data_IF_348300732816
#
_entry.id   IF_348300732816
#
_cell.length_a   1.000
_cell.length_b   1.000
_cell.length_c   1.000
_cell.angle_alpha   90.00
_cell.angle_beta   90.00
_cell.angle_gamma   90.00
#
_symmetry.space_group_name_H-M   'P 1'
#
loop_
_entity.id
_entity.type
_entity.pdbx_description
1 polymer ?
#
# COMPACT_ATOMS: atom_id res chain seq x y z
N UNK A 1 1.02 -26.04 8.36
CA UNK A 1 0.98 -25.64 7.41
C UNK A 1 0.10 -24.08 7.24
N UNK A 2 -0.93 -23.76 7.75
CA UNK A 2 -1.59 -22.83 8.29
C UNK A 2 -1.17 -21.84 8.90
N UNK A 3 -0.27 -21.75 9.50
CA UNK A 3 0.29 -20.61 9.95
C UNK A 3 1.42 -19.92 8.90
N UNK A 4 2.00 -21.02 8.24
CA UNK A 4 3.19 -20.30 7.30
C UNK A 4 2.08 -19.65 6.30
N UNK A 5 1.33 -19.62 5.92
CA UNK A 5 0.50 -18.71 4.79
C UNK A 5 0.17 -17.32 5.52
N UNK A 6 -0.02 -17.54 6.90
CA UNK A 6 -0.38 -16.19 7.32
C UNK A 6 0.35 -14.91 7.09
N UNK A 7 2.26 -15.88 7.81
CA UNK A 7 3.24 -15.11 7.92
C UNK A 7 3.43 -14.60 6.69
N UNK A 8 3.42 -15.40 5.25
CA UNK A 8 3.74 -15.06 3.93
C UNK A 8 2.57 -13.65 3.90
N UNK A 9 0.93 -13.85 3.83
CA UNK A 9 0.32 -12.81 3.88
C UNK A 9 0.93 -11.17 4.63
N UNK A 10 1.83 -11.32 5.42
CA UNK A 10 2.06 -10.38 6.54
C UNK A 10 3.21 -9.64 5.72
N UNK A 11 4.13 -10.84 5.15
CA UNK A 11 5.29 -10.67 4.37
C UNK A 11 4.71 -9.80 3.33
N UNK A 12 4.20 -10.11 2.35
CA UNK A 12 3.29 -9.21 1.08
C UNK A 12 3.08 -8.21 1.53
N UNK A 13 2.21 -7.77 2.66
CA UNK A 13 1.58 -6.59 3.22
C UNK A 13 2.45 -5.65 3.47
N UNK A 14 3.76 -6.66 3.97
CA UNK A 14 5.31 -5.09 4.61
C UNK A 14 5.39 -4.91 3.25
N UNK A 15 5.71 -5.82 1.80
CA UNK A 15 6.36 -5.30 1.09
C UNK A 15 5.73 -4.54 0.06
N UNK A 16 4.54 -4.71 0.34
CA UNK A 16 3.52 -3.57 -0.54
C UNK A 16 3.32 -2.26 0.04
N UNK A 17 3.84 -2.72 1.73
CA UNK A 17 3.83 -0.72 2.59
C UNK A 17 5.36 -0.28 1.42
N UNK A 18 6.18 -0.91 2.14
CA UNK A 18 7.56 -0.08 1.26
C UNK A 18 7.43 0.35 0.31
N UNK A 19 6.74 -0.34 -1.26
CA UNK A 19 6.46 0.28 -2.20
C UNK A 19 5.76 1.13 -2.11
N UNK A 20 4.31 1.89 -1.26
CA UNK A 20 3.35 3.13 -1.54
C UNK A 20 4.09 4.02 -0.98
N UNK A 21 5.62 3.21 0.40
CA UNK A 21 6.52 4.96 0.69
C UNK A 21 7.44 5.43 -0.33
N UNK A 22 7.86 4.51 -1.18
CA UNK A 22 9.10 4.54 -2.06
C UNK A 22 8.36 5.43 -3.26
N UNK A 23 6.78 4.84 -3.69
CA UNK A 23 6.06 5.74 -4.61
C UNK A 23 5.58 7.16 -4.15
N UNK A 24 5.23 7.30 -2.86
CA UNK A 24 4.98 8.82 -2.29
C UNK A 24 6.35 9.84 -2.05
N UNK A 25 7.63 8.85 -1.85
CA UNK A 25 8.97 9.53 -2.08
C UNK A 25 8.98 10.27 -3.10
N UNK A 26 8.90 8.83 -4.23
CA UNK A 26 9.28 9.87 -5.57
C UNK A 26 8.33 10.48 -5.85
N UNK A 27 7.13 10.47 -5.83
CA UNK A 27 5.96 11.27 -6.46
C UNK A 27 6.15 13.29 -5.58
N UNK A 28 6.98 12.76 -4.42
CA UNK A 28 7.13 14.25 -3.55
C UNK A 28 8.32 14.71 -4.53
N UNK A 29 9.58 14.06 -4.85
CA UNK A 29 10.85 14.39 -5.50
C UNK A 29 10.26 15.15 -6.98
N UNK A 30 8.82 14.49 -7.55
CA UNK A 30 8.61 14.84 -9.27
C UNK A 30 7.50 16.48 -8.53
N UNK A 31 7.11 16.50 -7.38
CA UNK A 31 6.63 17.77 -7.48
C UNK A 31 7.69 18.88 -7.09
N UNK A 32 8.59 18.47 -6.07
CA UNK A 32 9.56 19.56 -5.86
C UNK A 32 10.10 19.84 -7.34
N UNK A 33 10.32 19.17 -8.04
CA UNK A 33 11.54 18.82 -9.45
C UNK A 33 10.39 19.75 -10.51
N UNK A 34 9.37 19.94 -10.70
CA UNK A 34 8.16 20.47 -11.22
C UNK A 34 8.17 21.82 -10.80
N UNK A 35 7.52 22.44 -9.46
CA UNK A 35 8.26 23.46 -8.95
C UNK A 35 9.46 24.99 -9.40
N UNK A 36 10.54 24.16 -9.18
CA UNK A 36 11.51 24.68 -9.57
C UNK A 36 11.34 24.39 -11.10
N UNK A 37 10.97 23.27 -12.16
CA UNK A 37 11.30 23.99 -13.25
C UNK A 37 10.38 24.79 -13.93
N UNK A 38 9.11 25.17 -13.31
CA UNK A 38 8.31 26.72 -13.08
C UNK A 38 8.88 27.85 -12.75
N UNK A 39 9.50 27.53 -11.76
CA UNK A 39 9.96 29.01 -11.42
C UNK A 39 11.58 29.02 -12.15
N UNK A 40 12.02 28.52 -12.88
CA UNK A 40 13.35 28.66 -13.54
C UNK A 40 13.38 28.78 -15.22
N UNK A 41 12.80 27.54 -15.88
CA UNK A 41 12.74 26.89 -17.03
C UNK A 41 11.67 26.31 -18.34
N UNK A 42 10.49 26.80 -17.58
CA UNK A 42 9.34 26.78 -17.98
C UNK A 42 8.55 28.18 -18.52
N UNK A 43 8.10 28.78 -19.48
CA UNK A 43 7.52 30.17 -19.26
C UNK A 43 6.01 29.37 -20.49
N UNK A 44 5.13 30.51 -20.23
CA UNK A 44 3.82 30.24 -20.77
C UNK A 44 2.58 29.25 -20.47
N UNK A 45 2.53 28.57 -21.43
CA UNK A 45 2.06 27.57 -21.95
C UNK A 45 2.26 26.01 -21.54
N UNK A 46 3.76 26.01 -21.66
CA UNK A 46 4.77 24.85 -21.12
C UNK A 46 4.37 25.09 -19.43
N UNK A 47 4.42 25.95 -18.72
CA UNK A 47 4.31 25.92 -17.67
C UNK A 47 2.76 25.75 -16.99
N UNK A 48 2.20 26.34 -17.63
CA UNK A 48 0.42 25.48 -17.19
C UNK A 48 0.72 24.36 -17.48
N UNK A 49 1.00 23.82 -18.67
CA UNK A 49 0.45 21.89 -18.70
C UNK A 49 1.40 21.63 -17.84
N UNK A 50 2.66 21.80 -17.41
CA UNK A 50 3.60 21.25 -16.22
C UNK A 50 3.16 21.13 -15.20
N UNK A 51 1.99 22.40 -14.28
CA UNK A 51 1.49 22.27 -13.45
C UNK A 51 0.06 21.49 -13.35
N UNK A 52 -0.41 21.10 -14.70
CA UNK A 52 -1.46 20.46 -14.27
C UNK A 52 -1.46 18.80 -14.91
N UNK A 53 -0.18 18.95 -15.09
CA UNK A 53 0.06 17.42 -15.17
C UNK A 53 0.54 16.82 -13.94
N UNK A 54 1.16 18.15 -12.71
CA UNK A 54 1.81 17.60 -11.70
C UNK A 54 0.59 17.27 -10.71
N UNK A 55 -0.34 18.27 -10.79
CA UNK A 55 -1.90 17.92 -10.38
C UNK A 55 -2.53 16.39 -10.57
N UNK A 56 -2.57 16.48 -11.70
CA UNK A 56 -3.25 15.02 -12.38
C UNK A 56 -2.00 13.93 -11.52
N UNK A 57 -1.10 13.67 -11.66
CA UNK A 57 0.07 13.17 -10.93
C UNK A 57 -0.18 13.00 -9.35
N UNK A 58 -0.32 14.20 -8.82
CA UNK A 58 -0.59 14.12 -7.50
C UNK A 58 -1.89 13.36 -6.70
N UNK A 59 -3.37 14.06 -7.82
CA UNK A 59 -3.98 13.40 -7.57
C UNK A 59 -4.24 11.61 -7.62
N UNK A 60 -3.50 11.20 -8.46
CA UNK A 60 -3.35 9.77 -8.83
C UNK A 60 -2.95 8.95 -7.98
N UNK A 61 -1.92 9.63 -7.26
CA UNK A 61 -0.44 8.99 -6.31
C UNK A 61 -1.87 8.88 -5.18
N UNK A 62 -2.85 9.66 -4.86
CA UNK A 62 -3.68 9.72 -3.61
C UNK A 62 -4.72 8.54 -3.77
N UNK A 63 -4.91 8.89 -4.66
CA UNK A 63 -5.84 7.01 -5.28
C UNK A 63 -4.78 5.91 -5.27
N UNK A 64 -3.76 6.37 -5.71
CA UNK A 64 -3.11 4.49 -5.84
C UNK A 64 -2.54 4.69 -4.10
N UNK A 65 -2.32 5.63 -2.99
CA UNK A 65 -2.04 5.14 -2.16
C UNK A 65 -3.01 4.51 -1.19
N UNK A 66 -4.21 4.92 -1.74
CA UNK A 66 -5.54 4.72 -0.78
C UNK A 66 -5.37 3.12 -1.27
N UNK A 67 -5.37 3.03 -2.55
CA UNK A 67 -5.37 1.40 -2.85
C UNK A 67 -4.51 0.57 -2.45
N UNK A 68 -3.36 1.38 -2.12
CA UNK A 68 -2.17 0.16 -1.51
C UNK A 68 -2.82 -0.12 0.23
N UNK A 69 -3.37 0.80 0.46
CA UNK A 69 -3.50 0.87 2.07
C UNK A 69 -4.79 0.08 2.58
N UNK A 70 -5.81 0.13 1.67
CA UNK A 70 -6.98 -0.60 1.32
C UNK A 70 -6.23 -2.43 1.29
N UNK A 71 -5.30 -2.50 0.27
CA UNK A 71 -5.40 -4.09 0.25
C UNK A 71 -3.93 -4.13 1.34
N UNK A 72 -3.43 -3.87 1.82
CA UNK A 72 -2.08 -3.90 3.56
C UNK A 72 -3.84 -4.28 4.35
N UNK A 73 -4.49 -3.42 4.69
CA UNK A 73 -5.54 -4.06 5.50
C UNK A 73 -6.56 -5.45 5.49
N UNK A 74 -6.98 -5.30 3.87
CA UNK A 74 -7.43 -6.59 3.72
C UNK A 74 -6.59 -7.57 4.58
N UNK A 75 -4.99 -7.90 3.92
CA UNK A 75 -4.06 -8.97 4.09
C UNK A 75 -3.95 -9.02 5.60
N UNK A 76 -3.95 -8.04 6.47
CA UNK A 76 -4.07 -8.14 7.93
C UNK A 76 -5.45 -8.63 8.76
N UNK A 77 -6.36 -8.41 8.25
CA UNK A 77 -7.42 -8.60 8.91
C UNK A 77 -7.79 -9.88 8.53
N UNK A 78 -7.54 -10.74 7.18
CA UNK A 78 -7.49 -12.02 6.54
C UNK A 78 -6.15 -12.85 7.70
N UNK A 79 -5.27 -12.38 7.67
CA UNK A 79 -4.02 -13.21 8.39
C UNK A 79 -4.50 -13.18 9.85
N UNK A 80 -5.22 -12.34 10.45
CA UNK A 80 -5.81 -12.10 11.84
C UNK A 80 -7.05 -13.35 12.35
N UNK A 81 -7.84 -13.21 11.29
CA UNK A 81 -9.25 -14.19 11.21
C UNK A 81 -8.29 -15.42 11.05
N UNK A 82 -7.64 -15.87 9.57
CA UNK A 82 -6.99 -17.15 9.76
C UNK A 82 -6.38 -17.44 11.02
N UNK A 83 -5.09 -16.58 11.65
CA UNK A 83 -5.09 -17.33 12.90
C UNK A 83 -5.84 -17.80 14.13
N UNK A 84 -6.92 -16.66 14.08
CA UNK A 84 -8.01 -17.23 15.37
C UNK A 84 -8.82 -18.62 14.87
N UNK A 85 -9.09 -18.96 13.42
CA UNK A 85 -9.53 -19.89 12.53
C UNK A 85 -8.66 -21.02 13.37
N UNK A 86 -7.38 -21.19 13.01
CA UNK A 86 -6.10 -22.08 13.10
C UNK A 86 -6.73 -22.21 14.96
N UNK A 87 -7.17 -21.32 15.91
CA UNK A 87 -6.76 -21.44 16.90
C UNK A 87 -8.16 -22.30 17.90
N UNK A 88 -9.30 -21.67 16.83
CA UNK A 88 -10.61 -22.35 17.26
C UNK A 88 -10.66 -24.04 16.90
N UNK A 89 -10.43 -24.13 15.56
CA UNK A 89 -10.08 -25.16 15.25
C UNK A 89 -9.24 -26.49 15.60
N UNK A 90 -8.03 -25.69 16.24
CA UNK A 90 -7.33 -26.66 16.90
C UNK A 90 -7.89 -27.01 18.28
N UNK A 91 -8.65 -26.24 19.01
CA UNK A 91 -9.42 -26.47 20.00
C UNK A 91 -10.61 -27.55 20.11
N UNK A 92 -11.40 -27.25 18.94
CA UNK A 92 -12.19 -27.91 19.01
C UNK A 92 -12.13 -29.50 18.39
N UNK A 93 -10.86 -29.75 17.72
CA UNK A 93 -10.06 -30.93 17.34
C UNK A 93 -9.47 -31.75 18.68
N UNK A 94 -9.08 -30.83 19.71
CA UNK A 94 -8.37 -31.14 20.65
C UNK A 94 -9.67 -31.90 21.45
N UNK A 95 -10.43 -31.43 21.74
CA UNK A 95 -12.30 -31.85 22.55
C UNK A 95 -12.53 -33.17 21.78
N UNK A 96 -12.77 -33.22 20.69
CA UNK A 96 -13.00 -34.23 19.97
C UNK A 96 -11.86 -35.77 19.67
N UNK A 97 -10.69 -35.40 19.98
CA UNK A 97 -9.92 -36.07 20.15
C UNK A 97 -9.72 -36.79 21.65
N UNK A 98 -9.99 -35.88 22.35
CA UNK A 98 -10.65 -36.19 23.87
C UNK A 98 -11.62 -36.77 24.52
N UNK A 99 -12.90 -37.61 23.64
CA UNK A 99 -14.03 -37.85 23.92
C UNK A 99 -13.82 -39.74 22.81
#
# INVERSE_FOLDING_TARGET
MFNTDTDRMLEAATTLDNIRNEVLGELNRYVTMNQDLTGSGFQGTAALASMRTTEDIATTARTVSARFEACINQMRNSAHQYTQMNQDNAATLGNIQSA
#
